data_IF_233208915841
#
_entry.id   IF_233208915841
#
_cell.length_a   1.000
_cell.length_b   1.000
_cell.length_c   1.000
_cell.angle_alpha   90.00
_cell.angle_beta   90.00
_cell.angle_gamma   90.00
#
_symmetry.space_group_name_H-M   'P 1'
#
loop_
_entity.id
_entity.type
_entity.pdbx_description
1 polymer ?
#
# COMPACT_ATOMS: atom_id res chain seq x y z
N UNK A 1 -29.01 -10.03 7.15
CA UNK A 1 -28.42 -8.96 7.58
C UNK A 1 -27.30 -9.04 6.50
N UNK A 2 -27.17 -9.01 6.00
CA UNK A 2 -27.16 -7.25 4.50
C UNK A 2 -25.47 -7.08 4.42
N UNK A 3 -24.88 -7.66 3.56
CA UNK A 3 -23.47 -7.82 2.86
C UNK A 3 -23.09 -5.77 2.72
N UNK A 4 -24.05 -5.08 2.63
CA UNK A 4 -23.39 -3.77 2.71
C UNK A 4 -22.18 -3.21 2.93
N UNK A 5 -21.69 -3.89 3.40
CA UNK A 5 -19.83 -3.52 4.46
C UNK A 5 -18.89 -3.52 2.89
N UNK A 6 -18.93 -4.23 2.39
CA UNK A 6 -18.23 -4.53 0.88
C UNK A 6 -18.56 -3.97 -0.15
N UNK A 7 -19.82 -3.14 -0.62
CA UNK A 7 -20.57 -2.66 -1.89
C UNK A 7 -19.49 -1.01 -2.19
N UNK A 8 -18.84 -0.15 -0.92
CA UNK A 8 -19.01 0.86 -1.58
C UNK A 8 -17.50 1.21 -2.33
N UNK A 9 -16.85 0.13 -1.94
CA UNK A 9 -15.54 0.41 -3.00
C UNK A 9 -15.00 -0.22 -4.04
N UNK A 10 -16.18 -0.96 -4.58
CA UNK A 10 -15.54 -1.70 -6.12
C UNK A 10 -16.90 -0.91 -6.89
N UNK A 11 -15.86 -0.43 -7.83
CA UNK A 11 -16.27 0.51 -9.28
C UNK A 11 -17.47 -0.30 -9.92
N UNK A 12 -17.16 -1.48 -10.09
CA UNK A 12 -18.35 -2.36 -10.26
C UNK A 12 -18.51 -3.65 -9.82
N UNK A 13 -19.39 -4.15 -9.46
CA UNK A 13 -19.76 -5.51 -8.83
C UNK A 13 -19.94 -7.17 -9.75
N UNK A 14 -19.29 -6.73 -10.94
CA UNK A 14 -19.58 -7.88 -11.75
C UNK A 14 -17.42 -7.71 -12.05
N UNK A 15 -17.49 -9.04 -12.10
CA UNK A 15 -15.84 -9.23 -12.36
C UNK A 15 -15.58 -8.88 -13.93
N UNK A 16 -14.66 -7.93 -14.45
CA UNK A 16 -14.12 -7.76 -15.71
C UNK A 16 -12.87 -8.44 -16.07
N UNK A 17 -12.68 -8.68 -17.09
CA UNK A 17 -11.28 -9.14 -17.36
C UNK A 17 -10.16 -8.05 -17.82
N UNK A 18 -8.82 -8.40 -17.78
CA UNK A 18 -8.14 -7.37 -17.93
C UNK A 18 -7.80 -6.57 -18.88
N UNK A 19 -8.59 -7.03 -19.74
CA UNK A 19 -8.91 -6.05 -21.26
C UNK A 19 -9.65 -4.96 -20.84
N UNK A 20 -10.89 -5.56 -20.23
CA UNK A 20 -11.58 -4.61 -19.87
C UNK A 20 -11.55 -3.43 -18.90
N UNK A 21 -10.77 -3.97 -18.05
CA UNK A 21 -9.73 -3.05 -16.50
C UNK A 21 -8.97 -1.67 -17.29
N UNK A 22 -8.06 -2.54 -18.36
CA UNK A 22 -7.32 -1.65 -19.13
C UNK A 22 -7.63 -0.19 -19.99
N UNK A 23 -9.19 -1.03 -20.63
CA UNK A 23 -10.09 0.18 -21.58
C UNK A 23 -10.85 1.07 -20.75
N UNK A 24 -11.28 0.31 -19.01
CA UNK A 24 -12.13 1.33 -18.24
C UNK A 24 -10.97 2.65 -17.79
N UNK A 25 -9.78 2.13 -17.47
CA UNK A 25 -8.70 3.08 -17.25
C UNK A 25 -8.45 3.77 -17.99
N UNK A 26 -7.96 3.95 -19.28
CA UNK A 26 -8.11 4.52 -20.07
C UNK A 26 -8.59 5.77 -19.86
N UNK A 27 -10.02 5.54 -19.79
CA UNK A 27 -10.89 6.01 -19.83
C UNK A 27 -11.40 6.75 -18.65
N UNK A 28 -10.57 6.49 -17.24
CA UNK A 28 -10.70 7.20 -15.89
C UNK A 28 -9.85 7.89 -15.66
N UNK A 29 -10.48 9.33 -14.91
CA UNK A 29 -9.64 10.28 -13.91
C UNK A 29 -9.46 9.87 -12.93
N UNK A 30 -9.91 8.16 -12.50
CA UNK A 30 -9.44 8.16 -11.21
C UNK A 30 -8.75 6.84 -10.91
N UNK A 31 -7.65 6.48 -9.99
CA UNK A 31 -6.98 5.86 -9.78
C UNK A 31 -7.75 4.60 -9.61
N UNK A 32 -7.63 3.27 -10.35
CA UNK A 32 -8.45 2.56 -10.45
C UNK A 32 -7.36 1.09 -10.13
N UNK A 33 -7.59 0.23 -8.71
CA UNK A 33 -6.70 -0.58 -8.80
C UNK A 33 -7.42 -2.29 -8.99
N UNK A 34 -7.05 -3.10 -9.74
CA UNK A 34 -7.60 -4.24 -10.35
C UNK A 34 -7.23 -5.82 -9.53
N UNK A 35 -7.91 -6.22 -8.48
CA UNK A 35 -7.49 -7.05 -7.63
C UNK A 35 -8.33 -8.29 -8.26
N UNK A 36 -8.05 -9.52 -8.63
CA UNK A 36 -8.90 -10.55 -8.83
C UNK A 36 -10.38 -10.78 -10.14
N UNK A 37 -9.89 -9.45 -10.75
CA UNK A 37 -11.55 -9.52 -11.46
C UNK A 37 -11.94 -8.49 -10.81
N UNK A 38 -11.81 -7.50 -9.96
CA UNK A 38 -12.68 -6.61 -9.52
C UNK A 38 -12.00 -5.34 -9.26
N UNK A 39 -12.18 -4.14 -9.79
CA UNK A 39 -11.87 -2.85 -10.01
C UNK A 39 -12.04 -1.95 -8.86
N UNK A 40 -11.41 -1.75 -8.06
CA UNK A 40 -11.44 -0.62 -6.62
C UNK A 40 -10.85 0.36 -7.09
N UNK A 41 -11.65 2.05 -7.08
CA UNK A 41 -11.48 2.88 -7.11
C UNK A 41 -10.51 3.73 -5.57
N UNK A 42 -9.40 4.49 -5.84
CA UNK A 42 -9.19 4.92 -4.79
C UNK A 42 -9.66 6.64 -4.84
N UNK A 43 -10.45 6.41 -3.44
CA UNK A 43 -10.75 8.39 -3.49
C UNK A 43 -9.28 9.60 -3.53
N UNK A 44 -10.07 10.67 -3.94
CA UNK A 44 -9.04 11.32 -3.85
C UNK A 44 -9.13 12.05 -2.75
N UNK A 45 -7.77 11.82 -2.19
CA UNK A 45 -6.83 12.13 -0.95
C UNK A 45 -7.42 13.27 -0.03
N UNK A 46 -6.98 13.25 1.53
CA UNK A 46 -7.38 14.52 1.68
C UNK A 46 -5.75 15.27 1.77
N UNK A 47 -5.77 16.75 2.56
CA UNK A 47 -4.39 17.26 2.66
C UNK A 47 -3.77 16.79 3.68
N UNK A 48 -4.87 15.87 4.66
CA UNK A 48 -3.60 15.02 6.04
C UNK A 48 -3.30 14.20 5.22
N UNK A 49 -3.83 13.14 4.59
CA UNK A 49 -3.60 12.35 3.76
C UNK A 49 -2.22 12.35 3.12
N UNK A 50 -2.15 13.72 2.19
CA UNK A 50 -1.41 13.87 1.09
C UNK A 50 -0.19 14.26 2.25
N UNK A 51 0.04 14.96 3.11
CA UNK A 51 0.93 15.39 3.96
C UNK A 51 1.67 14.38 5.01
N UNK A 52 0.52 13.60 5.20
CA UNK A 52 1.52 12.23 6.17
C UNK A 52 1.82 11.36 4.80
N UNK A 53 1.99 11.01 3.61
CA UNK A 53 2.55 10.58 2.48
C UNK A 53 3.76 11.45 2.29
N UNK A 54 3.70 12.50 2.03
CA UNK A 54 5.31 12.79 1.86
C UNK A 54 6.27 13.35 2.85
N UNK A 55 5.62 13.25 3.98
CA UNK A 55 6.45 13.01 5.14
C UNK A 55 7.22 11.69 5.21
N UNK A 56 6.75 10.62 5.44
CA UNK A 56 7.06 9.46 5.00
C UNK A 56 7.67 9.43 3.87
N UNK A 57 7.38 9.60 2.80
CA UNK A 57 8.11 9.45 1.64
C UNK A 57 9.63 9.83 1.86
N UNK A 58 9.80 11.27 2.55
CA UNK A 58 11.41 12.21 2.73
C UNK A 58 12.37 10.88 3.48
N UNK A 59 11.13 10.66 4.81
CA UNK A 59 11.94 9.89 5.68
C UNK A 59 12.59 8.68 4.65
N UNK A 60 12.09 7.80 3.97
CA UNK A 60 12.15 6.30 3.59
C UNK A 60 13.10 7.19 2.30
N UNK A 61 13.40 8.20 1.47
CA UNK A 61 14.06 9.01 0.56
C UNK A 61 15.33 8.68 1.24
N UNK A 62 15.02 9.92 2.31
CA UNK A 62 16.66 9.87 2.88
C UNK A 62 17.37 9.05 3.91
N UNK A 63 16.78 7.76 3.97
CA UNK A 63 17.28 6.72 5.04
C UNK A 63 17.64 5.34 3.65
N UNK A 64 17.20 6.12 2.78
CA UNK A 64 17.88 4.82 1.33
C UNK A 64 18.66 5.46 0.38
N UNK A 65 18.66 6.83 0.75
CA UNK A 65 19.87 7.17 0.28
C UNK A 65 21.17 6.62 0.10
N UNK A 66 21.98 5.84 -1.23
CA UNK A 66 23.08 5.63 -1.79
C UNK A 66 22.67 3.38 -1.12
N UNK A 67 21.53 3.77 -1.15
CA UNK A 67 21.17 2.01 -0.66
C UNK A 67 20.41 1.76 -2.09
N UNK A 68 20.31 0.18 -2.28
CA UNK A 68 20.12 -0.49 -3.08
C UNK A 68 18.32 -0.23 -3.63
N UNK A 69 17.55 -0.25 -2.59
CA UNK A 69 16.20 -0.20 -2.57
C UNK A 69 15.93 1.77 -2.85
N UNK A 70 14.89 1.47 -3.78
CA UNK A 70 14.32 2.90 -3.64
C UNK A 70 12.31 3.16 -3.46
N UNK A 71 12.04 3.94 -2.83
CA UNK A 71 11.09 4.93 -2.81
C UNK A 71 10.50 5.10 -3.66
N UNK A 72 8.90 4.79 -3.72
CA UNK A 72 8.28 5.52 -4.69
C UNK A 72 6.77 5.72 -4.51
N UNK A 73 5.88 6.70 -4.81
CA UNK A 73 4.56 6.75 -3.97
C UNK A 73 3.46 6.78 -5.24
N UNK A 74 2.08 6.73 -4.98
CA UNK A 74 0.63 7.08 -5.55
C UNK A 74 1.33 8.52 -6.26
N UNK A 75 0.90 8.25 -7.87
CA UNK A 75 0.18 7.59 -8.16
C UNK A 75 1.35 6.02 -9.13
N UNK A 76 1.72 5.09 -8.59
CA UNK A 76 2.41 4.11 -9.54
C UNK A 76 1.97 2.86 -9.29
N UNK A 77 1.68 2.16 -10.26
CA UNK A 77 1.30 0.65 -11.10
C UNK A 77 2.46 -0.14 -10.14
N UNK A 78 1.89 -1.58 -9.47
CA UNK A 78 2.17 -2.27 -8.94
C UNK A 78 1.66 -3.60 -9.44
N UNK A 79 2.03 -3.48 -10.77
CA UNK A 79 1.40 -5.70 -10.89
C UNK A 79 2.10 -6.33 -10.17
N UNK A 80 1.57 -7.11 -9.33
CA UNK A 80 2.13 -8.08 -8.09
C UNK A 80 2.16 -9.80 -8.77
N UNK A 81 3.10 -9.75 -9.01
CA UNK A 81 3.56 -11.16 -9.60
C UNK A 81 4.02 -12.06 -8.60
N UNK A 82 3.97 -12.97 -8.62
CA UNK A 82 4.45 -14.20 -8.12
C UNK A 82 4.44 -15.73 -9.18
N UNK A 83 5.01 -16.35 -9.34
CA UNK A 83 5.15 -17.72 -10.70
C UNK A 83 4.30 -18.79 -9.95
N UNK A 84 3.46 -18.51 -7.98
CA UNK A 84 2.99 -19.44 -7.49
C UNK A 84 1.64 -19.28 -7.51
N UNK A 85 1.43 -17.90 -8.06
CA UNK A 85 -0.06 -17.30 -7.38
C UNK A 85 -0.63 -17.19 -8.80
N UNK A 86 -1.55 -17.53 -9.31
CA UNK A 86 -2.44 -17.33 -10.45
C UNK A 86 -3.19 -15.84 -10.42
N UNK A 87 -3.43 -15.33 -11.57
CA UNK A 87 -4.37 -14.34 -11.74
C UNK A 87 -3.80 -12.49 -11.36
N UNK A 88 -4.04 -12.10 -12.15
CA UNK A 88 -3.21 -10.36 -12.28
C UNK A 88 -3.67 -9.46 -11.23
N UNK A 89 -3.17 -9.17 -10.35
CA UNK A 89 -3.23 -7.81 -9.60
C UNK A 89 -2.80 -6.88 -9.70
N UNK A 90 -3.13 -5.67 -9.99
CA UNK A 90 -2.49 -3.88 -10.31
C UNK A 90 -3.02 -3.19 -9.31
N UNK A 91 -1.40 -2.94 -8.02
CA UNK A 91 -2.48 -2.42 -6.64
C UNK A 91 -1.40 -0.69 -7.16
N UNK A 92 -2.26 -0.04 -6.72
CA UNK A 92 -1.17 1.59 -6.52
C UNK A 92 -1.14 2.03 -4.84
N UNK A 93 -0.35 1.65 -4.30
CA UNK A 93 0.16 1.89 -2.62
C UNK A 93 0.41 3.00 -2.57
N UNK A 94 -0.02 3.63 -1.66
CA UNK A 94 0.73 4.85 -1.21
C UNK A 94 2.02 5.25 -0.95
N UNK A 95 2.48 4.32 -0.62
CA UNK A 95 4.44 4.56 -0.74
C UNK A 95 4.35 3.26 -1.22
N UNK A 96 5.49 2.83 -1.82
CA UNK A 96 6.43 1.22 -1.83
C UNK A 96 7.90 1.13 -1.96
N UNK A 97 8.42 0.62 -0.95
CA UNK A 97 9.83 0.79 -1.20
C UNK A 97 10.13 -0.97 -2.01
N UNK A 98 10.95 -0.77 -3.10
CA UNK A 98 11.22 -1.48 -4.33
C UNK A 98 13.01 -1.73 -4.24
N UNK A 99 13.23 -3.26 -3.97
CA UNK A 99 14.85 -3.37 -3.80
C UNK A 99 15.45 -4.11 -4.59
N UNK A 100 14.10 -5.18 -5.61
CA UNK A 100 14.31 -5.96 -6.77
C UNK A 100 14.08 -4.98 -7.79
N UNK A 101 15.28 -4.86 -8.93
CA UNK A 101 15.03 -4.08 -10.15
C UNK A 101 15.13 -4.10 -11.03
N UNK A 102 14.83 -5.58 -11.28
CA UNK A 102 14.44 -5.99 -12.12
C UNK A 102 13.06 -6.37 -13.05
N UNK A 103 11.96 -6.07 -12.13
CA UNK A 103 10.33 -6.06 -12.57
C UNK A 103 10.20 -4.82 -13.03
N UNK A 104 11.62 -3.57 -12.96
CA UNK A 104 11.35 -2.52 -13.92
C UNK A 104 10.44 -1.99 -14.84
N UNK A 105 9.78 -1.56 -15.51
CA UNK A 105 9.20 -0.73 -16.98
C UNK A 105 8.94 0.41 -16.81
N UNK A 106 8.67 0.97 -18.30
CA UNK A 106 8.48 2.16 -18.53
C UNK A 106 7.42 3.20 -17.70
N UNK A 107 6.28 2.08 -17.56
CA UNK A 107 5.01 2.15 -17.14
C UNK A 107 4.81 1.64 -15.85
N UNK A 108 5.07 0.79 -15.21
CA UNK A 108 4.82 0.41 -14.03
C UNK A 108 6.12 -0.89 -13.64
N UNK A 109 5.89 -1.12 -12.10
CA UNK A 109 6.75 -2.47 -11.70
C UNK A 109 6.27 -3.43 -11.86
N UNK A 110 6.60 -4.35 -12.52
CA UNK A 110 5.83 -6.18 -12.15
C UNK A 110 6.82 -6.93 -10.99
N UNK A 111 6.21 -6.73 -10.11
CA UNK A 111 7.15 -8.21 -8.94
C UNK A 111 6.65 -7.37 -7.67
N UNK A 112 7.38 -7.91 -6.65
CA UNK A 112 6.41 -8.19 -5.30
C UNK A 112 7.36 -6.88 -4.54
N UNK A 113 7.07 -5.48 -3.84
CA UNK A 113 7.69 -4.81 -3.28
C UNK A 113 7.64 -5.28 -2.32
N UNK A 114 8.96 -4.15 -1.57
CA UNK A 114 9.68 -4.72 -0.05
C UNK A 114 8.95 -4.51 1.04
N UNK A 115 8.49 -3.28 1.15
CA UNK A 115 8.10 -2.82 2.07
C UNK A 115 6.46 -2.33 0.90
N UNK A 116 5.29 -1.99 2.12
CA UNK A 116 4.40 -1.49 1.12
C UNK A 116 3.63 -0.58 2.60
N UNK A 117 3.13 0.78 2.05
CA UNK A 117 2.35 1.53 3.38
C UNK A 117 1.39 2.12 2.73
N UNK A 118 0.10 1.72 3.21
CA UNK A 118 -1.17 2.22 3.07
C UNK A 118 -1.99 3.15 4.17
N UNK A 119 -2.34 4.47 3.68
CA UNK A 119 -2.64 5.32 4.60
C UNK A 119 -4.27 5.62 4.59
N UNK A 120 -4.69 5.52 5.54
CA UNK A 120 -6.65 4.87 5.67
C UNK A 120 -7.02 6.04 5.22
N UNK A 121 -8.07 6.16 4.30
CA UNK A 121 -9.14 6.90 4.34
C UNK A 121 -10.64 6.31 4.91
N UNK A 122 -11.27 7.63 5.45
CA UNK A 122 -12.45 6.73 5.80
C UNK A 122 -13.29 5.90 5.10
N UNK A 123 -13.30 6.06 3.75
CA UNK A 123 -13.96 5.64 2.69
C UNK A 123 -13.22 3.65 2.91
N UNK A 124 -12.24 3.51 3.21
CA UNK A 124 -10.77 2.73 2.44
C UNK A 124 -10.61 1.96 3.27
N UNK A 125 -10.82 1.70 4.52
CA UNK A 125 -10.44 1.29 6.03
C UNK A 125 -10.86 -0.49 6.22
N UNK A 126 -11.79 -0.55 5.53
CA UNK A 126 -11.64 -2.32 5.29
C UNK A 126 -11.29 -2.83 4.01
N UNK A 127 -10.93 -2.08 2.83
CA UNK A 127 -10.57 -2.65 2.29
C UNK A 127 -8.60 -2.81 2.44
N UNK A 128 -8.15 -1.85 2.67
CA UNK A 128 -6.88 -1.98 3.38
C UNK A 128 -6.76 -2.48 4.55
N UNK A 129 -7.49 -3.03 5.29
CA UNK A 129 -7.03 -3.54 6.80
C UNK A 129 -7.24 -5.18 6.31
N UNK A 130 -8.27 -5.45 5.73
CA UNK A 130 -8.59 -6.75 5.26
C UNK A 130 -8.19 -7.26 4.23
N UNK A 131 -8.43 -6.67 3.05
CA UNK A 131 -8.23 -7.05 1.63
C UNK A 131 -6.95 -6.92 1.36
N UNK A 132 -6.25 -5.89 1.46
CA UNK A 132 -4.62 -5.98 1.00
C UNK A 132 -4.02 -6.43 1.98
N UNK A 133 -4.02 -6.17 3.30
CA UNK A 133 -3.06 -7.17 4.29
C UNK A 133 -2.97 -8.64 3.83
N UNK A 134 -3.89 -9.13 3.59
CA UNK A 134 -4.09 -10.41 2.93
C UNK A 134 -3.65 -11.15 1.79
N UNK A 135 -3.47 -9.82 1.06
CA UNK A 135 -3.38 -9.58 -0.55
C UNK A 135 -1.41 -9.80 -0.57
N UNK A 136 -1.20 -8.62 0.23
CA UNK A 136 0.62 -8.44 0.39
C UNK A 136 1.26 -9.34 1.05
N UNK A 137 0.65 -9.71 2.36
CA UNK A 137 0.76 -11.31 3.05
C UNK A 137 1.16 -12.60 2.10
N UNK A 138 0.16 -12.40 1.17
CA UNK A 138 0.10 -13.99 0.07
C UNK A 138 1.18 -13.77 -0.78
N UNK A 139 1.23 -13.11 -1.21
CA UNK A 139 2.28 -12.54 -2.26
C UNK A 139 3.85 -12.27 -1.75
N UNK A 140 3.68 -11.88 -0.29
CA UNK A 140 5.54 -12.31 0.27
C UNK A 140 5.93 -10.62 0.68
N UNK A 141 5.10 -9.84 0.99
CA UNK A 141 5.99 -8.49 1.01
C UNK A 141 6.43 -8.27 2.03
N UNK A 142 7.37 -8.17 2.65
CA UNK A 142 8.32 -8.70 3.95
C UNK A 142 7.92 -7.63 5.06
N UNK A 143 7.53 -6.29 4.56
CA UNK A 143 6.66 -5.33 5.30
C UNK A 143 5.54 -4.52 5.24
N UNK A 144 4.32 -4.71 5.61
CA UNK A 144 3.37 -3.38 5.81
C UNK A 144 3.40 -2.26 6.61
N UNK A 145 2.78 -1.88 6.44
CA UNK A 145 2.83 -0.69 7.69
C UNK A 145 1.16 0.13 6.67
N UNK A 146 0.72 0.09 8.01
CA UNK A 146 -1.06 0.94 8.09
C UNK A 146 -1.05 2.34 8.97
N UNK A 147 -1.54 3.34 8.15
CA UNK A 147 -1.27 4.43 9.00
C UNK A 147 -2.60 4.52 8.94
N UNK A 148 -3.29 5.39 10.08
CA UNK A 148 -4.42 5.80 10.67
C UNK A 148 -4.06 6.99 11.10
N UNK A 149 -4.91 8.29 9.82
CA UNK A 149 -5.16 9.34 10.11
C UNK A 149 -6.12 10.35 11.19
N UNK A 150 -7.31 9.42 10.88
CA UNK A 150 -8.11 9.53 11.75
C UNK A 150 -7.97 9.25 13.62
N UNK A 151 -7.25 8.24 13.95
CA UNK A 151 -6.17 7.92 15.13
C UNK A 151 -4.93 8.37 15.76
N UNK A 152 -4.11 8.99 14.53
CA UNK A 152 -3.09 9.08 14.68
C UNK A 152 -1.65 8.14 14.83
N UNK A 153 -2.17 6.97 14.48
CA UNK A 153 -2.05 5.58 14.77
C UNK A 153 -1.18 4.89 13.62
N UNK A 154 -0.07 4.39 13.54
CA UNK A 154 0.60 2.96 12.81
C UNK A 154 1.25 1.97 13.36
N UNK A 155 0.56 1.39 12.49
CA UNK A 155 0.90 0.09 12.65
C UNK A 155 1.64 -0.76 11.61
N UNK A 156 2.82 -1.57 11.91
CA UNK A 156 3.47 -2.30 11.23
C UNK A 156 3.50 -3.40 11.69
N UNK A 157 3.28 -4.49 10.26
CA UNK A 157 3.16 -5.98 9.97
C UNK A 157 4.26 -5.94 9.38
N UNK A 158 5.04 -7.30 9.93
CA UNK A 158 6.01 -8.05 9.39
C UNK A 158 6.07 -9.46 9.21
N UNK A 159 6.65 -9.95 8.13
CA UNK A 159 6.40 -11.04 7.48
C UNK A 159 6.92 -11.98 8.67
N UNK A 160 6.57 -13.57 9.19
CA UNK A 160 7.80 -13.91 9.76
C UNK A 160 8.18 -15.27 8.95
N UNK A 161 8.87 -16.22 9.79
CA UNK A 161 9.45 -17.59 8.72
C UNK A 161 8.61 -18.31 7.74
N UNK A 162 7.14 -18.38 8.55
CA UNK A 162 6.45 -19.35 8.51
C UNK A 162 5.26 -18.50 7.37
N UNK A 163 5.87 -17.20 6.80
CA UNK A 163 5.26 -16.53 5.68
C UNK A 163 3.53 -15.82 6.20
N UNK A 164 3.85 -15.59 7.59
CA UNK A 164 2.21 -15.01 8.47
C UNK A 164 2.66 -13.53 8.52
N UNK A 165 1.58 -12.70 8.34
CA UNK A 165 2.23 -11.40 8.89
C UNK A 165 2.10 -11.34 11.08
N UNK A 166 2.83 -11.04 11.23
CA UNK A 166 3.18 -10.28 12.91
C UNK A 166 3.02 -9.00 13.27
N UNK A 167 2.04 -8.85 13.66
CA UNK A 167 2.45 -7.34 14.26
C UNK A 167 3.99 -6.54 15.24
N UNK A 168 4.91 -5.94 14.07
CA UNK A 168 6.04 -5.81 14.85
C UNK A 168 6.28 -4.48 15.46
N UNK A 169 5.50 -3.46 15.45
CA UNK A 169 5.24 -2.37 16.05
C UNK A 169 3.61 -1.90 15.87
N UNK A 170 3.75 -1.28 16.76
CA UNK A 170 2.08 -0.14 17.12
C UNK A 170 2.64 1.35 17.55
N UNK A 171 2.15 2.59 17.47
CA UNK A 171 2.60 3.71 17.84
C UNK A 171 1.23 4.48 18.02
N UNK A 172 0.59 5.48 18.86
CA UNK A 172 -0.61 6.06 18.42
C UNK A 172 0.25 7.55 19.44
N UNK A 173 -0.33 8.42 18.80
CA UNK A 173 0.22 10.13 18.60
C UNK A 173 1.17 10.25 18.73
N UNK A 174 2.29 9.68 20.01
CA UNK A 174 3.57 10.00 20.23
C UNK A 174 4.58 8.71 20.16
N UNK A 175 5.86 9.22 19.80
CA UNK A 175 7.10 8.20 20.16
C UNK A 175 7.64 7.49 18.93
N UNK A 176 8.31 6.79 18.46
CA UNK A 176 8.89 6.47 17.36
C UNK A 176 8.59 5.11 16.83
N UNK A 177 7.92 5.01 15.84
CA UNK A 177 8.14 3.57 14.88
C UNK A 177 8.85 3.51 14.39
N UNK A 178 9.40 1.83 13.90
CA UNK A 178 10.31 1.41 13.92
C UNK A 178 9.85 -0.05 12.66
N UNK A 179 11.02 -0.17 11.75
CA UNK A 179 10.84 -1.05 10.72
C UNK A 179 11.42 -2.36 10.83
N UNK A 180 11.34 -3.76 10.99
CA UNK A 180 11.69 -5.00 10.63
C UNK A 180 12.81 -4.86 9.71
N UNK A 181 12.07 -4.67 8.43
CA UNK A 181 12.89 -4.69 7.43
C UNK A 181 13.87 -3.81 7.04
N UNK A 182 13.54 -2.75 6.83
CA UNK A 182 14.95 -1.44 7.36
C UNK A 182 15.64 -1.31 8.29
N UNK A 183 16.60 -1.75 8.74
CA UNK A 183 17.31 -1.92 10.11
C UNK A 183 17.49 -0.53 10.42
N UNK A 184 17.21 0.19 11.66
CA UNK A 184 17.43 1.18 11.99
C UNK A 184 16.39 2.18 11.32
N UNK A 185 15.72 2.02 10.56
CA UNK A 185 14.69 3.18 10.17
C UNK A 185 13.28 3.37 11.74
N UNK A 186 13.48 4.43 11.63
CA UNK A 186 12.58 5.14 12.64
C UNK A 186 11.89 6.28 12.55
N UNK A 187 10.58 6.65 12.66
CA UNK A 187 10.06 7.83 12.40
C UNK A 187 9.18 8.03 13.80
N UNK A 188 9.53 9.37 14.12
CA UNK A 188 8.62 10.09 15.13
C UNK A 188 7.10 10.46 14.40
N UNK A 189 6.24 9.54 15.03
CA UNK A 189 4.67 10.06 14.93
C UNK A 189 4.68 11.87 14.89
N UNK A 190 5.22 12.43 16.18
CA UNK A 190 4.62 14.23 16.22
C UNK A 190 5.18 14.62 14.73
N UNK A 191 6.30 14.38 14.30
CA UNK A 191 6.24 14.92 12.94
C UNK A 191 5.49 14.55 11.66
N UNK A 192 5.21 13.05 11.81
CA UNK A 192 4.14 12.03 10.56
C UNK A 192 2.96 12.94 11.05
N UNK A 193 2.08 13.34 11.96
CA UNK A 193 0.61 14.08 12.29
C UNK A 193 0.34 14.89 12.85
N UNK A 194 1.31 16.04 12.61
CA UNK A 194 1.58 17.08 13.19
C UNK A 194 1.05 17.72 12.00
N UNK A 195 0.05 19.30 12.59
CA UNK A 195 -0.83 20.12 11.58
C UNK A 195 0.03 21.20 11.03
N UNK A 196 1.25 21.47 11.71
CA UNK A 196 2.10 22.58 11.35
C UNK A 196 3.24 22.29 9.64
#
# INVERSE_FOLDING_TARGET
>A
MTERGNEMYRYRNESVSMEEYLQIRENSDSLLEYIDGFIYMSPSPSTKHQRISSRLQIKFGNFLEGESCEVFSAPYDIELKDDKIEGTRIVIPDISIICDKSGFTDARYVGIPSLVVEILSPSNQSHDLITKLNLYMNYGVKEYWIVNPMLNTITVYALNDEKMYEQHDIKTDIGEISSKFLNGFRVDLNYIFSSS
#
